data_IF_267319680936
#
_entry.id   IF_267319680936
#
_cell.length_a   1.000
_cell.length_b   1.000
_cell.length_c   1.000
_cell.angle_alpha   90.00
_cell.angle_beta   90.00
_cell.angle_gamma   90.00
#
_symmetry.space_group_name_H-M   'P 1'
#
loop_
_entity.id
_entity.type
_entity.pdbx_description
1 polymer ?
#
# COMPACT_ATOMS: atom_id res chain seq x y z
N UNK A 1 33.77 26.29 42.85
CA UNK A 1 33.73 25.81 41.87
C UNK A 1 34.48 24.82 40.70
N UNK A 2 34.55 23.49 41.32
CA UNK A 2 35.16 22.85 41.04
C UNK A 2 34.82 21.95 39.15
N UNK A 3 34.95 22.11 38.09
CA UNK A 3 35.04 21.93 36.74
C UNK A 3 35.27 19.83 37.16
N UNK A 4 34.70 19.24 37.32
CA UNK A 4 34.60 17.43 36.70
C UNK A 4 34.88 17.47 35.54
N UNK A 5 36.06 16.87 35.03
CA UNK A 5 35.98 16.24 33.28
C UNK A 5 34.93 15.32 33.02
N UNK A 6 33.55 15.26 33.05
CA UNK A 6 33.09 13.84 33.26
C UNK A 6 33.73 13.72 31.47
N UNK A 7 34.18 12.14 31.50
CA UNK A 7 34.52 11.60 30.02
C UNK A 7 33.02 11.87 29.43
N UNK A 8 33.19 12.06 27.92
CA UNK A 8 31.79 11.54 26.82
C UNK A 8 31.77 10.25 26.17
N UNK A 9 31.38 9.25 27.35
CA UNK A 9 30.59 8.12 27.29
C UNK A 9 30.35 8.06 26.01
N UNK A 10 30.83 7.97 24.68
CA UNK A 10 30.16 7.88 23.79
C UNK A 10 28.92 6.24 23.63
N UNK A 11 28.06 6.90 23.69
CA UNK A 11 26.76 6.08 23.79
C UNK A 11 26.53 5.14 22.49
N UNK A 12 27.53 3.80 22.09
CA UNK A 12 27.55 3.15 21.50
C UNK A 12 25.79 3.14 20.96
N UNK A 13 25.50 3.56 19.85
CA UNK A 13 24.33 3.19 18.93
C UNK A 13 23.80 2.19 18.89
N UNK A 14 23.18 1.05 19.99
CA UNK A 14 22.35 -0.23 19.98
C UNK A 14 21.22 -0.13 19.12
N UNK A 15 20.79 -0.96 18.36
CA UNK A 15 19.26 -1.30 17.54
C UNK A 15 18.80 -2.61 18.42
N UNK A 16 17.66 -2.30 18.78
CA UNK A 16 16.65 -2.98 19.26
C UNK A 16 16.70 -4.35 18.45
N UNK A 17 15.76 -5.30 19.21
CA UNK A 17 15.62 -6.35 18.96
C UNK A 17 14.37 -5.89 17.65
N UNK A 18 13.52 -5.34 18.14
CA UNK A 18 12.29 -5.00 16.90
C UNK A 18 12.86 -4.64 15.92
N UNK A 19 13.75 -3.87 15.75
CA UNK A 19 14.66 -3.20 14.68
C UNK A 19 15.53 -3.94 13.73
N UNK A 20 16.13 -4.81 14.57
CA UNK A 20 17.13 -6.10 13.88
C UNK A 20 15.84 -7.01 13.23
N UNK A 21 15.15 -7.01 14.21
CA UNK A 21 13.37 -8.34 13.16
C UNK A 21 13.34 -7.31 11.99
N UNK A 22 13.11 -6.06 11.86
CA UNK A 22 12.20 -5.46 11.27
C UNK A 22 13.61 -5.52 9.94
N UNK A 23 14.42 -5.04 10.08
CA UNK A 23 15.61 -5.09 9.28
C UNK A 23 15.84 -6.24 8.33
N UNK A 24 15.89 -7.85 9.38
CA UNK A 24 16.15 -8.72 8.60
C UNK A 24 14.82 -9.06 7.74
N UNK A 25 13.60 -8.64 8.24
CA UNK A 25 12.18 -9.15 7.15
C UNK A 25 12.93 -8.56 5.92
N UNK A 26 12.92 -7.12 5.97
CA UNK A 26 13.06 -6.06 4.88
C UNK A 26 14.28 -6.95 4.25
N UNK A 27 15.09 -7.16 4.25
CA UNK A 27 16.03 -7.26 3.57
C UNK A 27 16.27 -9.17 2.96
N UNK A 28 15.55 -9.92 3.88
CA UNK A 28 14.74 -11.16 3.22
C UNK A 28 13.57 -11.23 1.97
N UNK A 29 13.28 -10.00 2.09
CA UNK A 29 11.77 -9.68 1.04
C UNK A 29 10.87 -10.31 1.59
N UNK A 30 10.65 -10.24 3.25
CA UNK A 30 9.28 -11.12 3.70
C UNK A 30 7.99 -9.97 2.79
N UNK A 31 6.85 -11.24 3.01
CA UNK A 31 5.51 -10.78 2.10
C UNK A 31 5.17 -9.13 2.53
N UNK A 32 4.79 -7.96 1.81
CA UNK A 32 4.56 -6.78 2.44
C UNK A 32 3.11 -6.77 2.52
N UNK A 33 2.71 -6.02 3.28
CA UNK A 33 0.92 -6.13 3.58
C UNK A 33 0.75 -4.86 2.58
N UNK A 34 -0.64 -4.90 2.40
CA UNK A 34 -1.38 -3.68 1.70
C UNK A 34 -2.15 -3.06 2.39
N UNK A 35 -2.19 -2.10 2.46
CA UNK A 35 -3.55 -0.86 2.73
C UNK A 35 -3.97 0.19 1.67
N UNK A 36 -5.32 -0.03 1.16
CA UNK A 36 -5.59 1.00 0.32
C UNK A 36 -6.78 1.54 0.64
N UNK A 37 -6.98 2.76 0.72
CA UNK A 37 -8.90 3.52 0.56
C UNK A 37 -8.98 3.26 -0.51
N UNK A 38 -9.89 2.61 -0.98
CA UNK A 38 -10.59 2.27 -2.57
C UNK A 38 -11.79 3.07 -2.48
N UNK A 39 -12.04 3.84 -1.43
CA UNK A 39 -13.05 5.28 -1.81
C UNK A 39 -13.98 5.30 -0.51
N UNK A 40 -15.07 5.26 -0.71
CA UNK A 40 -16.26 5.95 0.44
C UNK A 40 -17.24 6.67 0.55
N UNK A 41 -18.64 6.05 1.09
CA UNK A 41 -19.98 6.90 0.29
C UNK A 41 -20.43 8.64 1.00
N UNK A 42 -20.79 8.91 0.34
CA UNK A 42 -21.38 10.36 0.80
C UNK A 42 -22.69 10.45 0.67
N UNK A 43 -23.59 9.05 0.56
CA UNK A 43 -24.64 9.18 1.45
C UNK A 43 -24.98 7.91 1.44
N UNK A 44 -26.26 7.79 2.32
CA UNK A 44 -26.77 6.27 2.64
C UNK A 44 -26.56 5.34 1.37
N UNK A 45 -27.23 5.49 0.23
CA UNK A 45 -27.16 5.20 -1.00
C UNK A 45 -25.63 4.15 -1.54
N UNK A 46 -24.62 5.62 -1.89
CA UNK A 46 -23.82 4.84 -1.72
C UNK A 46 -23.05 3.91 -1.19
N UNK A 47 -23.74 4.50 0.07
CA UNK A 47 -23.21 2.89 1.26
C UNK A 47 -23.41 1.74 0.80
N UNK A 48 -24.77 1.99 0.46
CA UNK A 48 -25.66 0.75 0.71
C UNK A 48 -25.11 -0.44 -0.63
N UNK A 49 -24.75 0.42 -1.67
CA UNK A 49 -24.33 -0.03 -2.86
C UNK A 49 -23.21 -0.52 -2.53
N UNK A 50 -22.24 0.10 -1.97
CA UNK A 50 -20.93 -0.66 -1.37
C UNK A 50 -21.07 -1.68 -1.07
N UNK A 51 -21.88 -1.69 0.33
CA UNK A 51 -22.06 -2.99 1.18
C UNK A 51 -23.08 -4.37 0.25
N UNK A 52 -23.44 -3.54 -1.11
CA UNK A 52 -24.22 -4.83 -2.01
C UNK A 52 -22.99 -5.25 -2.86
N UNK A 53 -22.30 -4.62 -3.26
CA UNK A 53 -20.66 -4.91 -3.80
C UNK A 53 -19.74 -5.96 -3.22
N UNK A 54 -20.07 -5.63 -1.73
CA UNK A 54 -18.68 -6.39 -1.05
C UNK A 54 -19.10 -7.88 -0.60
N UNK A 55 -20.60 -7.24 -0.36
CA UNK A 55 -21.34 -8.82 0.56
C UNK A 55 -22.25 -9.41 -0.69
N UNK A 56 -21.60 -9.17 -2.51
CA UNK A 56 -22.13 -9.96 -3.40
C UNK A 56 -21.33 -11.78 -3.20
N UNK A 57 -22.27 -12.51 -4.20
CA UNK A 57 -21.95 -14.39 -4.18
C UNK A 57 -21.83 -15.09 -2.47
N UNK A 58 -23.02 -14.09 -1.87
CA UNK A 58 -23.55 -14.11 -0.63
C UNK A 58 -21.63 -14.27 0.56
N UNK A 59 -20.88 -13.50 0.36
CA UNK A 59 -19.98 -12.99 1.17
C UNK A 59 -20.55 -12.54 2.40
N UNK A 60 -20.25 -12.69 3.77
CA UNK A 60 -20.27 -12.63 4.60
C UNK A 60 -19.88 -11.19 5.58
N UNK A 61 -20.99 -10.49 5.89
CA UNK A 61 -20.26 -9.44 6.66
C UNK A 61 -20.61 -9.40 7.82
N UNK A 62 -19.14 -8.88 8.66
CA UNK A 62 -19.42 -9.15 10.01
C UNK A 62 -18.86 -7.76 10.82
N UNK A 63 -20.06 -7.86 11.60
CA UNK A 63 -20.16 -5.98 12.23
C UNK A 63 -18.85 -5.74 13.46
N UNK A 64 -18.99 -4.82 13.74
CA UNK A 64 -18.00 -4.56 14.61
C UNK A 64 -18.87 -5.68 16.11
N UNK A 65 -19.63 -5.57 16.03
CA UNK A 65 -20.59 -6.17 17.66
C UNK A 65 -20.47 -7.84 17.32
N UNK A 66 -19.76 -8.54 16.23
CA UNK A 66 -19.84 -10.16 15.92
C UNK A 66 -21.01 -10.39 15.33
N UNK A 67 -21.93 -9.65 14.74
CA UNK A 67 -22.84 -10.33 13.79
C UNK A 67 -22.39 -10.47 12.58
N UNK A 68 -22.77 -11.95 11.69
CA UNK A 68 -22.98 -11.95 10.41
C UNK A 68 -23.74 -11.65 10.08
N UNK A 69 -24.16 -11.02 8.65
CA UNK A 69 -25.17 -10.40 8.14
C UNK A 69 -24.88 -11.01 6.50
N UNK A 70 -25.99 -11.60 5.94
CA UNK A 70 -25.81 -11.53 4.73
C UNK A 70 -26.90 -10.86 3.85
N UNK A 71 -26.86 -11.12 2.23
CA UNK A 71 -27.86 -10.72 1.51
C UNK A 71 -28.11 -9.01 2.13
N UNK A 72 -29.33 -8.31 0.89
CA UNK A 72 -29.89 -7.44 0.70
C UNK A 72 -30.23 -6.53 1.98
N UNK A 73 -30.79 -7.49 2.99
CA UNK A 73 -31.05 -7.16 4.23
C UNK A 73 -29.83 -6.39 5.27
N UNK A 74 -29.05 -7.23 5.14
CA UNK A 74 -27.67 -6.65 5.81
C UNK A 74 -27.06 -5.46 5.44
N UNK A 75 -27.40 -4.49 4.21
CA UNK A 75 -26.97 -3.15 3.72
C UNK A 75 -28.28 -2.31 4.54
N UNK A 76 -29.22 -2.86 4.75
CA UNK A 76 -30.52 -1.71 5.21
C UNK A 76 -29.81 -1.67 6.61
N UNK A 77 -29.74 -3.17 7.57
CA UNK A 77 -29.50 -3.16 9.13
C UNK A 77 -28.29 -2.07 9.18
N UNK A 78 -27.20 -2.36 8.78
CA UNK A 78 -25.51 -1.62 8.94
C UNK A 78 -26.20 0.11 8.90
N UNK A 79 -26.99 0.22 7.46
CA UNK A 79 -27.31 1.87 7.48
C UNK A 79 -27.92 2.40 8.11
N UNK A 80 -29.01 1.75 9.20
CA UNK A 80 -29.80 2.34 10.32
C UNK A 80 -29.50 2.17 11.86
N UNK A 81 -28.26 1.02 12.11
CA UNK A 81 -27.34 1.24 12.98
C UNK A 81 -26.31 1.87 13.57
N UNK A 82 -25.90 2.45 12.35
CA UNK A 82 -24.81 3.33 11.83
C UNK A 82 -25.19 4.54 11.95
N UNK A 83 -26.81 5.02 11.64
CA UNK A 83 -27.40 6.39 11.55
C UNK A 83 -26.89 6.88 10.85
N UNK A 84 -26.12 6.29 9.62
CA UNK A 84 -25.68 7.10 8.39
C UNK A 84 -26.91 8.06 7.65
N UNK A 85 -28.57 8.44 7.87
CA UNK A 85 -28.90 9.44 7.23
C UNK A 85 -29.40 10.15 7.81
N UNK A 86 -29.38 10.17 9.71
CA UNK A 86 -28.70 11.43 10.03
C UNK A 86 -27.91 12.09 9.84
N UNK A 87 -26.22 11.07 9.80
CA UNK A 87 -25.39 11.89 9.48
C UNK A 87 -25.29 13.07 7.95
N UNK A 88 -25.88 12.07 7.24
CA UNK A 88 -25.95 12.55 5.43
C UNK A 88 -26.36 13.64 5.68
N UNK A 89 -27.70 13.86 6.80
CA UNK A 89 -28.76 15.13 7.07
C UNK A 89 -28.18 15.98 7.75
N UNK A 90 -27.24 16.70 8.68
CA UNK A 90 -26.58 17.25 9.36
C UNK A 90 -25.17 17.53 8.46
N UNK A 91 -24.72 16.62 7.21
CA UNK A 91 -23.54 17.17 6.07
C UNK A 91 -24.04 18.05 5.56
N UNK A 92 -25.37 17.98 4.97
CA UNK A 92 -26.40 18.57 4.17
C UNK A 92 -26.60 20.28 4.28
N UNK A 93 -26.14 20.21 5.83
CA UNK A 93 -27.30 21.83 6.67
C UNK A 93 -26.61 22.53 6.00
N UNK A 94 -27.55 23.45 5.61
CA UNK A 94 -26.91 24.98 5.53
C UNK A 94 -25.97 25.78 6.49
N UNK A 95 -26.09 25.33 7.66
CA UNK A 95 -25.64 26.13 8.48
C UNK A 95 -24.29 25.72 8.70
N UNK A 96 -23.82 25.08 7.56
CA UNK A 96 -22.19 24.44 7.72
C UNK A 96 -21.39 25.31 6.77
N UNK A 97 -22.15 26.48 6.46
CA UNK A 97 -20.91 27.24 5.78
C UNK A 97 -20.84 27.22 3.91
N UNK A 98 -21.27 27.85 3.17
CA UNK A 98 -22.17 27.63 2.14
C UNK A 98 -20.20 28.42 1.09
N UNK A 99 -19.63 27.91 1.07
CA UNK A 99 -18.37 27.35 -0.13
C UNK A 99 -18.72 26.33 -0.60
N UNK A 100 -19.06 25.78 -1.59
CA UNK A 100 -18.48 24.79 -2.68
C UNK A 100 -17.91 23.85 -1.57
N UNK A 101 -17.97 22.93 -0.91
CA UNK A 101 -16.97 22.37 -0.75
C UNK A 101 -17.93 21.07 -0.83
N UNK A 102 -16.94 20.02 -1.78
CA UNK A 102 -17.15 18.51 -2.16
C UNK A 102 -18.13 17.60 -0.47
N UNK A 103 -19.44 17.03 -0.67
CA UNK A 103 -20.28 16.55 0.42
C UNK A 103 -19.06 15.33 0.79
N UNK A 104 -18.95 15.57 3.00
CA UNK A 104 -18.32 15.15 3.59
C UNK A 104 -18.66 13.43 3.40
N UNK A 105 -17.06 12.26 3.07
CA UNK A 105 -17.49 11.22 3.05
C UNK A 105 -18.33 10.37 4.67
N UNK A 106 -19.47 9.68 4.64
CA UNK A 106 -19.91 8.69 5.52
C UNK A 106 -19.19 7.89 6.08
N UNK A 107 -18.85 7.09 5.45
CA UNK A 107 -17.46 6.34 5.28
C UNK A 107 -16.27 5.87 4.74
N UNK A 108 -15.54 5.38 5.69
CA UNK A 108 -14.51 5.04 4.38
C UNK A 108 -14.14 3.50 3.85
N UNK A 109 -13.96 2.87 3.10
CA UNK A 109 -13.61 2.05 2.27
C UNK A 109 -12.21 1.10 2.22
N UNK A 110 -11.66 0.90 2.87
CA UNK A 110 -10.67 0.53 2.87
C UNK A 110 -10.45 -0.76 3.11
N UNK A 111 -9.20 -1.43 2.42
CA UNK A 111 -8.51 -3.09 1.35
C UNK A 111 -7.81 -3.13 2.14
N UNK A 112 -7.59 -4.29 3.17
CA UNK A 112 -6.33 -5.07 3.65
C UNK A 112 -6.00 -6.16 2.91
N UNK A 113 -4.70 -6.14 2.31
CA UNK A 113 -4.42 -7.51 1.43
C UNK A 113 -3.16 -8.25 1.78
N UNK A 114 -2.92 -8.74 1.54
CA UNK A 114 -1.84 -9.59 1.52
C UNK A 114 -1.32 -10.73 -0.31
N UNK A 115 -0.33 -10.61 -0.04
CA UNK A 115 0.27 -11.50 -1.34
C UNK A 115 -0.41 -13.22 -1.83
N UNK A 116 -0.30 -13.38 -3.18
CA UNK A 116 -1.06 -14.64 -3.01
C UNK A 116 -0.05 -15.89 -2.39
N UNK A 117 -0.38 -16.72 -2.02
CA UNK A 117 -0.17 -17.99 -1.27
C UNK A 117 -0.50 -17.83 0.58
N UNK A 118 -0.92 -16.01 0.56
CA UNK A 118 -1.06 -15.73 1.64
C UNK A 118 -2.39 -16.79 2.79
N UNK A 119 -2.52 -17.78 3.94
CA UNK A 119 -3.61 -18.15 4.17
C UNK A 119 -4.97 -17.42 4.38
N UNK A 120 -5.95 -17.08 3.91
CA UNK A 120 -7.02 -16.26 4.02
C UNK A 120 -7.86 -15.90 5.26
N UNK A 121 -8.09 -17.36 6.41
CA UNK A 121 -8.67 -17.26 7.20
C UNK A 121 -7.57 -16.33 8.15
N UNK A 122 -6.21 -16.31 8.14
CA UNK A 122 -5.30 -16.06 9.07
C UNK A 122 -5.13 -14.58 8.50
N UNK A 123 -5.44 -14.00 7.24
CA UNK A 123 -5.61 -12.14 7.32
C UNK A 123 -6.95 -11.87 7.78
N UNK A 124 -8.13 -12.50 7.50
CA UNK A 124 -8.82 -12.34 8.46
C UNK A 124 -9.27 -12.18 9.76
N UNK A 125 -8.97 -13.25 10.84
CA UNK A 125 -7.98 -12.84 11.52
C UNK A 125 -7.14 -11.78 12.08
N UNK A 126 -5.81 -11.52 11.43
CA UNK A 126 -5.44 -10.84 11.63
C UNK A 126 -5.88 -9.18 11.62
N UNK A 127 -6.97 -9.14 10.71
CA UNK A 127 -7.91 -7.97 9.97
C UNK A 127 -9.19 -7.12 10.99
N UNK A 128 -9.19 -8.30 11.84
CA UNK A 128 -10.77 -8.57 13.13
C UNK A 128 -9.89 -8.04 13.88
N UNK A 129 -8.30 -8.25 14.20
CA UNK A 129 -7.57 -7.59 15.27
C UNK A 129 -7.02 -6.25 14.94
N UNK A 130 -6.71 -6.01 14.11
CA UNK A 130 -6.09 -4.56 13.53
C UNK A 130 -7.60 -4.06 13.48
N UNK A 131 -8.79 -4.13 12.68
CA UNK A 131 -10.06 -3.27 12.90
C UNK A 131 -10.62 -3.00 14.44
N UNK A 132 -10.09 -4.12 15.22
CA UNK A 132 -10.42 -4.15 17.11
C UNK A 132 -9.85 -2.78 17.63
N UNK A 133 -8.29 -3.04 17.46
CA UNK A 133 -7.13 -2.42 18.11
C UNK A 133 -7.38 -0.71 17.22
N UNK A 134 -7.79 -0.84 16.34
CA UNK A 134 -7.86 0.73 15.33
C UNK A 134 -8.90 1.78 16.15
N UNK A 135 -9.77 0.65 15.79
CA UNK A 135 -11.71 1.23 15.62
C UNK A 135 -12.39 1.14 16.70
N UNK A 136 -12.47 -0.20 17.67
CA UNK A 136 -13.25 -0.44 18.82
C UNK A 136 -13.44 1.10 19.38
N UNK A 137 -14.55 1.18 20.14
CA UNK A 137 -15.08 2.07 20.80
C UNK A 137 -14.96 3.69 20.11
N UNK A 138 -14.72 3.92 19.43
CA UNK A 138 -14.18 4.73 18.64
C UNK A 138 -15.72 5.17 17.31
N UNK A 139 -15.22 4.42 16.13
CA UNK A 139 -15.92 3.75 14.73
C UNK A 139 -16.47 2.95 14.85
N UNK A 140 -17.70 2.54 13.95
CA UNK A 140 -18.12 1.47 14.11
C UNK A 140 -17.95 1.10 12.65
N UNK A 141 -17.46 -0.42 12.31
CA UNK A 141 -17.04 -0.63 11.56
C UNK A 141 -17.34 -2.41 10.88
N UNK A 142 -17.31 -2.67 9.47
CA UNK A 142 -17.75 -3.98 8.97
C UNK A 142 -16.76 -4.73 8.46
N UNK A 143 -16.11 -5.84 8.40
CA UNK A 143 -15.46 -7.08 7.88
C UNK A 143 -16.27 -7.50 6.38
N UNK A 144 -15.92 -7.53 5.35
CA UNK A 144 -15.61 -8.94 4.33
C UNK A 144 -14.55 -9.67 4.16
N UNK A 145 -14.43 -11.11 4.26
CA UNK A 145 -13.34 -11.34 3.58
C UNK A 145 -13.79 -12.02 1.95
N UNK A 146 -12.86 -10.86 0.89
CA UNK A 146 -12.83 -11.79 -0.18
C UNK A 146 -11.83 -12.48 -0.64
N UNK A 147 -12.17 -14.01 -1.55
CA UNK A 147 -11.84 -14.91 -1.58
C UNK A 147 -11.48 -15.62 -3.28
N UNK A 148 -12.40 -14.41 -3.85
CA UNK A 148 -12.72 -14.63 -5.52
C UNK A 148 -11.21 -13.84 -6.76
N UNK A 149 -10.13 -13.64 -5.61
CA UNK A 149 -9.29 -13.16 -6.29
C UNK A 149 -8.05 -14.11 -5.54
N UNK A 150 -6.42 -13.99 -6.06
CA UNK A 150 -5.70 -14.84 -6.33
C UNK A 150 -4.66 -14.73 -4.60
N UNK A 151 -5.48 -13.27 -4.68
CA UNK A 151 -4.78 -12.07 -3.43
C UNK A 151 -5.66 -12.19 -2.26
N UNK A 152 -5.45 -12.95 -1.15
CA UNK A 152 -6.77 -12.26 -0.14
C UNK A 152 -6.96 -11.38 0.31
N UNK A 153 -7.92 -10.93 0.39
CA UNK A 153 -7.90 -9.37 0.62
C UNK A 153 -9.50 -9.23 1.79
N UNK A 154 -9.43 -8.22 2.24
CA UNK A 154 -10.56 -7.83 3.64
C UNK A 154 -11.02 -6.65 3.39
N UNK A 155 -12.29 -6.03 3.02
CA UNK A 155 -12.50 -5.02 2.79
C UNK A 155 -13.39 -4.55 4.01
N UNK A 156 -12.55 -3.44 4.64
CA UNK A 156 -13.02 -2.70 6.13
C UNK A 156 -13.72 -1.26 5.51
N UNK A 157 -14.92 -1.47 5.95
CA UNK A 157 -16.21 -0.27 5.72
C UNK A 157 -15.76 0.60 7.40
N UNK A 158 -15.69 1.53 7.49
CA UNK A 158 -15.40 2.39 8.31
C UNK A 158 -16.09 3.69 8.75
N UNK A 159 -17.32 3.91 9.58
CA UNK A 159 -17.94 4.87 9.55
C UNK A 159 -16.90 6.21 9.68
N UNK A 160 -17.14 7.05 8.75
CA UNK A 160 -16.28 8.55 9.15
C UNK A 160 -16.45 9.52 10.61
N UNK A 161 -17.35 9.35 11.26
CA UNK A 161 -17.65 10.27 12.35
C UNK A 161 -17.70 9.29 13.52
N UNK A 162 -16.95 9.12 14.47
CA UNK A 162 -16.79 8.67 15.53
C UNK A 162 -18.29 8.96 16.63
N UNK A 163 -18.35 7.81 17.50
CA UNK A 163 -19.52 7.87 18.25
C UNK A 163 -19.27 8.82 19.30
N UNK A 164 -18.14 9.62 19.38
CA UNK A 164 -17.51 10.60 20.04
C UNK A 164 -17.92 12.29 19.11
N UNK A 165 -18.43 12.00 17.74
CA UNK A 165 -18.63 13.13 16.85
C UNK A 165 -17.85 13.53 16.38
N UNK A 166 -16.24 12.64 16.36
CA UNK A 166 -14.68 13.13 15.98
C UNK A 166 -14.89 12.41 14.50
N UNK A 167 -14.13 13.21 13.58
CA UNK A 167 -14.46 13.05 11.78
C UNK A 167 -13.21 12.06 12.25
N UNK A 168 -12.41 10.56 11.31
CA UNK A 168 -11.61 9.99 11.21
C UNK A 168 -11.14 10.55 9.97
N UNK A 169 -9.66 10.98 10.30
CA UNK A 169 -8.74 11.56 9.65
C UNK A 169 -7.56 11.15 8.93
N UNK A 170 -7.30 10.52 7.63
CA UNK A 170 -6.21 9.51 7.62
C UNK A 170 -5.76 10.40 6.45
N UNK A 171 -4.58 10.74 7.03
CA UNK A 171 -2.78 11.11 6.67
C UNK A 171 -2.38 9.92 5.75
N UNK A 172 -1.61 10.37 5.20
CA UNK A 172 0.18 9.62 4.54
C UNK A 172 0.30 8.62 5.88
N UNK A 173 0.76 9.46 7.01
CA UNK A 173 1.36 8.84 8.70
C UNK A 173 0.47 7.89 9.16
N UNK A 174 -0.94 7.92 9.05
CA UNK A 174 -1.73 6.91 9.62
C UNK A 174 -1.77 5.97 8.46
N UNK A 175 -1.67 5.69 7.61
CA UNK A 175 -1.45 4.75 6.37
C UNK A 175 -0.46 4.12 6.83
N UNK A 176 0.88 4.92 7.21
CA UNK A 176 1.90 3.92 7.41
C UNK A 176 1.91 2.88 8.63
N UNK A 177 1.37 3.75 9.94
CA UNK A 177 1.04 3.27 11.20
C UNK A 177 -0.03 2.14 10.63
N UNK A 178 -0.99 2.05 10.38
CA UNK A 178 -1.96 1.30 9.86
C UNK A 178 -1.25 -0.06 8.99
N UNK A 179 -0.18 0.22 8.18
CA UNK A 179 0.76 -0.81 7.53
C UNK A 179 0.86 -1.68 8.83
N UNK A 180 2.10 -1.12 9.49
CA UNK A 180 3.04 -1.07 10.67
C UNK A 180 1.96 -2.40 11.42
N UNK A 181 0.89 -1.72 12.28
CA UNK A 181 -0.47 -2.60 12.55
C UNK A 181 -0.68 -3.64 12.27
N UNK A 182 -0.61 -3.78 11.39
CA UNK A 182 -1.84 -4.68 10.54
C UNK A 182 -0.85 -5.99 9.97
N UNK A 183 0.47 -5.53 10.23
CA UNK A 183 1.54 -6.52 9.87
C UNK A 183 1.98 -7.29 10.86
N UNK A 184 1.90 -6.57 12.26
CA UNK A 184 2.16 -6.80 13.34
C UNK A 184 1.01 -7.89 13.53
N UNK A 185 -0.53 -7.81 13.40
CA UNK A 185 -1.96 -8.37 13.40
C UNK A 185 -1.36 -9.97 12.49
N UNK A 186 -0.54 -9.65 11.55
CA UNK A 186 -0.32 -10.73 10.59
C UNK A 186 1.24 -11.79 11.24
N UNK A 187 1.43 -10.79 11.76
CA UNK A 187 2.82 -12.10 12.34
C UNK A 187 2.67 -12.47 13.92
N UNK A 188 1.43 -11.83 14.54
CA UNK A 188 0.75 -12.45 15.90
C UNK A 188 -0.06 -14.04 15.43
N UNK A 189 -0.63 -13.83 13.99
CA UNK A 189 -1.44 -15.36 13.21
C UNK A 189 -0.38 -16.02 13.01
N UNK A 190 1.34 -15.95 12.85
CA UNK A 190 1.97 -17.06 12.68
C UNK A 190 2.42 -16.23 10.97
N UNK A 191 2.13 -15.21 10.27
CA UNK A 191 1.68 -15.24 9.03
C UNK A 191 2.99 -14.10 8.77
N UNK A 192 3.72 -14.53 7.76
CA UNK A 192 5.22 -13.71 7.72
C UNK A 192 4.83 -12.39 6.93
N UNK A 193 5.22 -11.14 7.58
CA UNK A 193 4.49 -10.07 7.06
C UNK A 193 5.57 -8.25 7.25
N UNK A 194 5.26 -7.57 6.47
CA UNK A 194 6.09 -6.50 6.57
C UNK A 194 5.82 -5.09 6.21
N UNK A 195 5.89 -3.79 6.66
CA UNK A 195 5.59 -3.01 6.10
C UNK A 195 6.27 -1.70 5.96
N UNK A 196 7.56 -2.41 4.73
CA UNK A 196 8.68 -1.26 4.33
C UNK A 196 7.78 -0.30 3.42
N UNK A 197 8.36 0.98 3.46
CA UNK A 197 8.52 1.75 2.31
C UNK A 197 9.07 1.09 1.07
N UNK A 198 8.28 1.58 -0.45
CA UNK A 198 8.50 0.87 -1.65
C UNK A 198 9.93 1.47 -2.02
N UNK A 199 10.21 2.88 -1.87
CA UNK A 199 11.70 3.41 -1.99
C UNK A 199 12.97 2.71 -1.01
N UNK A 200 11.92 2.63 -0.06
CA UNK A 200 13.19 2.00 1.29
C UNK A 200 14.07 0.45 0.76
N UNK A 201 13.18 -0.30 0.36
CA UNK A 201 13.13 -1.77 -0.51
C UNK A 201 13.61 -1.43 -1.80
N UNK A 202 14.03 0.05 -2.63
CA UNK A 202 14.36 -0.18 -3.99
C UNK A 202 13.58 -0.20 -5.28
N UNK A 203 12.27 -0.11 -4.69
CA UNK A 203 11.21 -0.63 -5.83
C UNK A 203 10.40 1.29 -6.26
N UNK A 204 10.43 1.03 -7.81
CA UNK A 204 10.60 2.49 -8.83
C UNK A 204 9.28 2.43 -9.73
N UNK A 205 8.77 0.91 -9.38
CA UNK A 205 7.76 1.12 -10.52
C UNK A 205 6.66 1.99 -10.05
N UNK A 206 6.21 2.89 -10.93
CA UNK A 206 5.07 3.71 -11.19
C UNK A 206 3.80 3.02 -10.72
N UNK A 207 2.77 3.55 -10.10
CA UNK A 207 1.90 3.19 -9.24
C UNK A 207 0.78 3.23 -10.59
N UNK A 208 0.13 2.73 -11.07
CA UNK A 208 -1.57 2.98 -12.03
C UNK A 208 -2.59 3.02 -11.13
N UNK A 209 -3.49 3.79 -11.96
CA UNK A 209 -4.45 3.52 -11.68
C UNK A 209 -5.32 1.87 -11.55
N UNK A 210 -6.51 2.23 -11.07
CA UNK A 210 -6.96 0.73 -11.24
C UNK A 210 -7.39 0.87 -12.89
N UNK A 211 -8.41 1.14 -13.36
CA UNK A 211 -9.01 1.64 -14.32
C UNK A 211 -7.64 1.44 -15.50
N UNK A 212 -6.51 2.45 -15.43
CA UNK A 212 -5.54 1.87 -16.69
C UNK A 212 -4.63 0.09 -16.55
N UNK A 213 -4.68 -0.12 -14.91
CA UNK A 213 -4.06 -1.45 -14.84
C UNK A 213 -4.81 -2.57 -15.25
N UNK A 214 -6.24 -2.01 -15.64
CA UNK A 214 -7.56 -3.46 -15.88
C UNK A 214 -7.45 -3.09 -17.80
N UNK A 215 -6.96 -2.00 -17.58
CA UNK A 215 -6.90 -1.80 -19.17
C UNK A 215 -5.77 -2.27 -20.11
N UNK A 216 -4.34 -2.14 -19.32
CA UNK A 216 -3.14 -2.90 -19.93
C UNK A 216 -3.61 -3.95 -19.81
N UNK A 217 -3.89 -4.98 -18.30
CA UNK A 217 -3.80 -6.25 -18.24
C UNK A 217 -4.73 -6.79 -19.53
N UNK A 218 -5.58 -6.20 -20.31
CA UNK A 218 -6.38 -6.72 -20.89
C UNK A 218 -6.02 -6.44 -22.64
N UNK A 219 -4.60 -5.89 -22.68
CA UNK A 219 -4.16 -5.44 -23.92
C UNK A 219 -5.10 -3.91 -24.45
N UNK A 220 -5.66 -3.51 -23.59
CA UNK A 220 -7.17 -2.48 -24.00
C UNK A 220 -6.56 -1.24 -23.61
N UNK A 221 -5.05 -0.68 -23.19
CA UNK A 221 -5.36 0.63 -22.65
C UNK A 221 -4.57 1.36 -24.07
N UNK A 222 -5.67 2.64 -24.17
CA UNK A 222 -5.07 3.32 -24.74
C UNK A 222 -4.15 4.32 -24.56
N UNK A 223 -4.10 5.03 -23.28
CA UNK A 223 -3.50 5.36 -22.80
C UNK A 223 -1.65 4.82 -22.47
N UNK A 224 -1.55 3.39 -22.28
CA UNK A 224 0.00 2.90 -22.34
C UNK A 224 0.45 2.49 -23.62
N UNK A 225 -0.70 3.15 -24.81
CA UNK A 225 -0.18 2.77 -26.12
C UNK A 225 0.42 4.27 -26.58
N UNK A 226 -0.44 4.98 -26.25
CA UNK A 226 0.05 6.71 -26.64
C UNK A 226 1.55 7.10 -26.07
N UNK A 227 1.70 6.37 -24.92
CA UNK A 227 2.97 6.44 -24.17
C UNK A 227 3.72 5.26 -24.76
N UNK A 228 3.91 4.42 -24.91
CA UNK A 228 5.15 3.34 -25.57
C UNK A 228 5.21 4.51 -27.22
N UNK A 229 3.77 4.77 -28.32
CA UNK A 229 4.43 5.52 -29.43
C UNK A 229 4.94 6.91 -29.03
N UNK A 230 4.66 7.14 -28.47
CA UNK A 230 5.45 8.68 -28.01
C UNK A 230 6.56 8.61 -27.71
N UNK A 231 7.08 7.70 -26.95
CA UNK A 231 8.56 7.23 -26.51
C UNK A 231 9.19 6.83 -27.84
N UNK A 232 8.89 5.96 -28.29
CA UNK A 232 9.22 5.12 -29.52
C UNK A 232 9.58 6.44 -30.73
N UNK A 233 8.76 7.06 -31.15
CA UNK A 233 8.77 8.41 -32.29
C UNK A 233 10.22 9.08 -31.18
N UNK A 234 10.07 9.65 -30.31
CA UNK A 234 11.24 10.37 -29.49
C UNK A 234 12.65 9.49 -29.68
N UNK A 235 12.61 8.11 -29.57
CA UNK A 235 13.95 7.25 -29.57
C UNK A 235 13.84 7.55 -31.50
N UNK A 236 13.38 7.32 -31.92
CA UNK A 236 13.91 7.09 -33.53
C UNK A 236 14.23 8.90 -34.15
N UNK A 237 13.77 9.78 -33.47
CA UNK A 237 14.03 11.17 -33.85
C UNK A 237 15.79 11.49 -32.74
N UNK A 238 16.33 10.88 -31.96
CA UNK A 238 17.34 10.77 -31.17
C UNK A 238 16.79 11.74 -30.14
N UNK A 239 16.19 12.15 -29.87
CA UNK A 239 15.55 13.37 -29.06
C UNK A 239 14.90 12.44 -26.99
N UNK A 240 14.80 11.40 -27.05
CA UNK A 240 14.96 10.98 -26.22
C UNK A 240 15.00 11.88 -25.18
N UNK A 241 14.38 12.68 -24.20
CA UNK A 241 14.43 13.39 -22.36
C UNK A 241 14.10 12.79 -21.35
N UNK A 242 15.24 13.06 -20.66
CA UNK A 242 14.76 12.74 -19.36
C UNK A 242 13.62 13.08 -18.72
N UNK A 243 12.75 11.95 -18.41
CA UNK A 243 11.29 12.58 -17.59
C UNK A 243 11.45 13.61 -16.07
N UNK A 244 10.85 14.33 -16.46
CA UNK A 244 10.95 15.57 -15.41
C UNK A 244 10.63 14.53 -14.23
N UNK A 245 11.53 14.68 -12.68
CA UNK A 245 11.05 14.24 -11.26
C UNK A 245 12.25 12.64 -11.62
N UNK A 246 12.65 12.06 -12.43
CA UNK A 246 13.94 11.26 -12.42
C UNK A 246 15.35 11.54 -11.71
N UNK A 247 15.40 12.92 -11.79
CA UNK A 247 16.71 12.88 -10.76
C UNK A 247 16.35 13.35 -8.99
N UNK A 248 15.07 13.31 -8.56
CA UNK A 248 14.53 13.58 -7.37
C UNK A 248 14.39 12.12 -7.14
N UNK A 249 14.00 11.21 -7.79
CA UNK A 249 14.29 9.27 -7.67
C UNK A 249 15.20 8.90 -7.23
N UNK A 250 16.48 9.34 -8.32
CA UNK A 250 17.83 9.32 -7.59
C UNK A 250 18.15 9.77 -6.58
N UNK A 251 17.88 10.75 -6.24
CA UNK A 251 18.06 11.52 -5.17
C UNK A 251 18.03 11.05 -3.68
N UNK A 252 16.43 10.59 -3.59
CA UNK A 252 15.98 9.31 -3.10
C UNK A 252 16.35 8.19 -2.88
N UNK A 253 16.88 7.65 -4.25
CA UNK A 253 17.80 6.55 -4.05
C UNK A 253 18.96 6.36 -3.59
N UNK A 254 19.72 7.44 -3.55
CA UNK A 254 20.73 7.97 -2.72
C UNK A 254 21.33 8.06 -1.20
N UNK A 255 20.06 8.86 -1.20
CA UNK A 255 19.30 8.87 0.67
C UNK A 255 19.18 7.44 0.92
N UNK A 256 18.49 6.55 0.77
CA UNK A 256 17.76 4.95 0.70
C UNK A 256 19.22 4.56 0.97
N UNK A 257 20.39 4.49 -0.22
CA UNK A 257 21.35 3.78 0.19
C UNK A 257 22.01 4.14 1.07
N UNK A 258 22.63 5.46 1.59
CA UNK A 258 23.35 5.91 2.94
C UNK A 258 22.65 6.02 3.34
N UNK A 259 21.42 5.21 3.94
CA UNK A 259 20.67 4.64 5.58
C UNK A 259 21.02 3.50 5.26
N UNK A 260 21.06 2.50 4.58
CA UNK A 260 21.29 1.41 4.25
C UNK A 260 22.73 1.00 5.03
N UNK A 261 23.77 2.24 4.15
CA UNK A 261 25.07 1.59 4.78
C UNK A 261 25.31 1.95 6.22
N UNK A 262 24.94 2.97 6.57
CA UNK A 262 24.32 3.55 8.23
C UNK A 262 24.47 2.49 8.99
N UNK A 263 23.39 1.14 8.65
CA UNK A 263 22.81 0.33 9.27
C UNK A 263 23.60 -0.81 9.61
N UNK A 264 24.45 -0.88 8.22
CA UNK A 264 25.43 -1.89 7.36
C UNK A 264 25.95 -1.63 8.70
N UNK A 265 27.28 -0.42 9.00
CA UNK A 265 27.87 -0.34 9.89
C UNK A 265 27.60 -0.17 11.32
N UNK A 266 26.53 -0.50 11.63
CA UNK A 266 25.77 -0.36 13.30
C UNK A 266 25.84 -1.74 13.20
N UNK A 267 25.54 -3.01 12.41
CA UNK A 267 24.52 -4.21 12.31
C UNK A 267 26.19 -4.51 13.14
N UNK A 268 27.27 -4.20 11.85
CA UNK A 268 28.55 -4.30 11.83
C UNK A 268 29.31 -4.55 13.96
N UNK A 269 29.30 -2.94 14.12
CA UNK A 269 29.55 -2.51 15.49
C UNK A 269 28.73 -3.24 16.76
N UNK A 270 27.75 -4.22 16.09
CA UNK A 270 26.66 -4.73 17.44
C UNK A 270 26.94 -6.03 16.91
N UNK A 271 28.07 -6.47 16.27
CA UNK A 271 28.41 -8.53 16.35
C UNK A 271 27.31 -8.94 14.99
N UNK A 272 26.60 -8.35 14.35
CA UNK A 272 25.94 -9.18 13.66
C UNK A 272 26.33 -8.74 12.26
N UNK A 273 27.39 -9.27 11.96
CA UNK A 273 28.24 -9.94 10.79
C UNK A 273 27.37 -10.13 9.89
N UNK A 274 26.40 -11.62 10.21
CA UNK A 274 26.07 -12.08 8.83
C UNK A 274 24.80 -11.59 7.95
N UNK A 275 23.72 -10.46 9.47
CA UNK A 275 22.74 -9.52 9.03
C UNK A 275 23.22 -8.10 8.26
N UNK A 276 24.75 -7.76 8.60
CA UNK A 276 25.41 -6.76 7.45
C UNK A 276 25.62 -6.66 6.25
N UNK A 277 26.08 -8.38 5.89
CA UNK A 277 26.35 -8.71 4.44
C UNK A 277 24.88 -9.19 4.07
N UNK A 278 23.95 -9.60 4.34
CA UNK A 278 22.66 -9.60 3.90
C UNK A 278 21.70 -7.95 3.48
N UNK A 279 22.23 -7.10 4.27
CA UNK A 279 21.86 -5.39 3.87
C UNK A 279 23.06 -5.31 2.29
N UNK A 280 24.23 -5.79 2.77
CA UNK A 280 24.88 -5.18 1.65
C UNK A 280 24.77 -6.02 0.33
N UNK A 281 24.19 -7.14 0.23
CA UNK A 281 23.70 -7.99 -0.94
C UNK A 281 22.20 -7.30 -1.45
N UNK A 282 21.12 -7.23 -0.56
CA UNK A 282 20.40 -6.20 -0.49
C UNK A 282 20.08 -5.12 -1.10
N UNK A 283 21.34 -4.21 -1.22
CA UNK A 283 21.70 -2.85 -2.08
C UNK A 283 22.09 -2.63 -3.06
N UNK A 284 22.79 -3.94 -2.87
CA UNK A 284 23.59 -4.04 -4.56
C UNK A 284 22.97 -4.67 -5.39
N UNK A 285 21.55 -5.73 -4.86
CA UNK A 285 20.81 -6.39 -5.86
C UNK A 285 19.33 -5.51 -6.33
N UNK A 286 19.32 -3.79 -5.86
CA UNK A 286 18.53 -3.12 -5.87
C UNK A 286 18.35 -2.60 -7.26
N UNK A 287 17.08 -3.07 -8.41
CA UNK A 287 17.12 -2.09 -9.51
C UNK A 287 17.44 -0.55 -9.71
N UNK A 288 18.35 -0.84 -10.62
CA UNK A 288 18.14 0.72 -10.82
C UNK A 288 16.94 1.64 -11.57
N UNK A 289 17.10 2.79 -11.23
CA UNK A 289 16.31 3.88 -10.80
C UNK A 289 15.33 4.20 -12.24
N UNK A 290 14.15 3.85 -12.69
CA UNK A 290 13.93 3.72 -13.63
C UNK A 290 12.51 4.48 -13.63
N UNK A 291 12.13 5.62 -14.51
CA UNK A 291 10.54 6.50 -14.73
C UNK A 291 9.95 5.10 -15.58
N UNK A 292 8.71 5.68 -16.03
CA UNK A 292 7.98 4.95 -16.56
C UNK A 292 8.12 4.99 -18.67
N UNK A 293 9.06 6.23 -18.34
CA UNK A 293 9.47 6.82 -20.24
C UNK A 293 10.94 5.41 -20.47
N UNK A 294 11.61 5.60 -19.25
CA UNK A 294 12.82 4.86 -19.51
C UNK A 294 12.45 3.17 -19.13
N UNK A 295 11.24 2.77 -18.70
CA UNK A 295 11.15 1.51 -19.20
C UNK A 295 10.38 1.12 -20.06
N UNK A 296 9.53 1.95 -21.13
CA UNK A 296 9.33 1.70 -22.57
C UNK A 296 10.51 1.51 -23.24
N UNK A 297 10.99 2.86 -22.85
CA UNK A 297 12.58 2.87 -23.92
C UNK A 297 13.23 1.19 -24.10
N UNK A 298 13.73 0.87 -22.59
CA UNK A 298 14.07 -0.34 -22.50
C UNK A 298 13.34 -1.55 -23.49
N UNK A 299 12.09 -1.77 -23.04
CA UNK A 299 11.26 -2.13 -23.86
C UNK A 299 10.68 -2.76 -25.24
N UNK A 300 11.19 -1.40 -25.79
CA UNK A 300 10.80 -1.48 -27.22
C UNK A 300 12.44 -1.77 -27.58
N UNK A 301 13.71 -1.69 -26.74
CA UNK A 301 14.99 -2.02 -27.55
C UNK A 301 14.93 -3.19 -26.91
N UNK A 302 14.36 -3.39 -26.14
CA UNK A 302 14.55 -5.25 -25.64
C UNK A 302 14.16 -6.18 -27.07
N UNK A 303 13.11 -5.78 -27.40
CA UNK A 303 12.19 -6.33 -28.78
C UNK A 303 12.66 -5.90 -29.69
N UNK A 304 13.09 -4.86 -30.36
CA UNK A 304 13.86 -4.71 -31.58
C UNK A 304 15.02 -5.95 -31.55
N UNK A 305 16.06 -5.89 -30.64
CA UNK A 305 16.98 -6.94 -30.23
C UNK A 305 16.27 -8.23 -30.61
N UNK A 306 15.15 -8.68 -30.37
CA UNK A 306 14.91 -9.92 -30.30
C UNK A 306 14.26 -10.09 -31.83
N UNK A 307 13.73 -9.29 -32.37
CA UNK A 307 13.19 -9.16 -34.00
C UNK A 307 14.85 -9.02 -34.65
N UNK A 308 15.49 -8.42 -34.20
CA UNK A 308 17.15 -8.81 -35.06
C UNK A 308 17.76 -9.96 -35.20
N UNK A 309 17.50 -10.36 -34.17
CA UNK A 309 18.25 -12.11 -33.86
C UNK A 309 17.62 -12.94 -34.56
N UNK A 310 16.40 -13.07 -34.64
CA UNK A 310 15.13 -13.72 -35.14
C UNK A 310 15.65 -14.10 -36.54
N UNK A 311 15.85 -12.87 -37.34
CA UNK A 311 15.92 -12.08 -38.62
C UNK A 311 17.28 -12.72 -38.78
N UNK A 312 18.71 -12.90 -37.90
CA UNK A 312 19.96 -13.27 -38.14
C UNK A 312 19.90 -14.62 -38.32
N UNK A 313 19.10 -15.57 -37.83
CA UNK A 313 18.84 -17.04 -37.27
C UNK A 313 18.06 -17.54 -38.49
N UNK A 314 17.38 -16.70 -39.18
CA UNK A 314 16.63 -17.39 -40.36
C UNK A 314 17.38 -17.77 -41.48
N UNK A 315 17.32 -18.93 -42.01
CA UNK A 315 18.38 -19.24 -43.25
C UNK A 315 17.97 -18.93 -44.50
N UNK A 316 19.11 -17.92 -45.08
CA UNK A 316 19.00 -17.69 -46.20
C UNK A 316 18.35 -18.51 -47.35
N UNK A 317 17.51 -18.80 -48.11
CA UNK A 317 16.92 -19.20 -49.07
C UNK A 317 17.43 -19.00 -49.99
#
# INVERSE_FOLDING_TARGET
>A
VTYGRGGSSERQLRLLPGEIAHITRTVRRAPEVMIKISGGGQSAKAVAAHFGYIGRQEFEIETDHGQHITGTDAQRGVIADWDLDLDAAESRSPYRGASGRKPTKLVHNIVLSMPKGTPAVGVLEASRAFAREEFAFQHRYALVLHTDQPHPHVHLVVKAMSEQGRRLNIRKQTLRDWRRKFASCLRAQGIAANATERAVRGVTNPQKSNGIYRAMRAGRSTHMRERAESVAAAMQAGNLRVEAGKSRMVDTRREVIRHWSGIQQLLRSNGQEQLANEVERFVAGMPAVQTERDWFALALTDRTRDVRRERSLAPTR
#
